data_IF_129331267729
#
_entry.id   IF_129331267729
#
_cell.length_a   1.000
_cell.length_b   1.000
_cell.length_c   1.000
_cell.angle_alpha   90.00
_cell.angle_beta   90.00
_cell.angle_gamma   90.00
#
_symmetry.space_group_name_H-M   'P 1'
#
loop_
_entity.id
_entity.type
_entity.pdbx_description
1 polymer ?
#
# COMPACT_ATOMS: atom_id res chain seq x y z
N UNK A 1 11.79 -7.18 8.17
CA UNK A 1 13.23 -6.23 8.24
C UNK A 1 12.64 -4.64 7.20
N UNK A 2 12.00 -3.88 8.00
CA UNK A 2 11.63 -2.83 6.62
C UNK A 2 13.37 -2.43 6.59
N UNK A 3 13.80 -2.48 4.49
CA UNK A 3 15.07 -2.02 4.18
C UNK A 3 14.63 -0.58 4.14
N UNK A 4 15.68 0.49 5.06
CA UNK A 4 15.78 1.26 5.39
C UNK A 4 16.12 2.29 4.09
N UNK A 5 14.77 2.22 3.42
CA UNK A 5 14.91 3.53 2.15
C UNK A 5 15.61 2.90 0.85
N UNK A 6 16.17 1.14 0.88
CA UNK A 6 16.70 0.85 -0.22
C UNK A 6 15.66 -0.16 -0.94
N UNK A 7 15.51 0.60 -2.48
CA UNK A 7 15.19 -0.09 -3.52
C UNK A 7 15.49 -1.45 -4.33
N UNK A 8 15.32 -2.64 -4.13
CA UNK A 8 16.11 -3.72 -4.59
C UNK A 8 15.45 -4.18 -6.39
N UNK A 9 16.37 -4.33 -7.30
CA UNK A 9 15.79 -5.20 -8.51
C UNK A 9 16.43 -6.41 -8.11
N UNK A 10 15.68 -7.47 -8.36
CA UNK A 10 15.85 -8.34 -8.85
C UNK A 10 15.84 -9.26 -9.89
N UNK A 11 16.90 -10.12 -10.45
CA UNK A 11 16.76 -10.76 -11.79
C UNK A 11 16.25 -12.36 -11.50
N UNK A 12 15.05 -12.48 -12.17
CA UNK A 12 14.41 -13.82 -12.05
C UNK A 12 15.18 -14.58 -12.75
N UNK A 13 15.94 -14.47 -13.96
CA UNK A 13 16.65 -15.66 -14.42
C UNK A 13 17.68 -15.89 -13.85
N UNK A 14 18.57 -15.01 -12.98
CA UNK A 14 19.75 -15.28 -12.22
C UNK A 14 20.11 -15.44 -10.83
N UNK A 15 18.55 -14.74 -10.42
CA UNK A 15 18.50 -14.70 -8.74
C UNK A 15 19.70 -13.20 -8.43
N UNK A 16 20.38 -12.53 -9.43
CA UNK A 16 21.16 -11.64 -8.93
C UNK A 16 20.37 -10.02 -8.25
N UNK A 17 20.79 -9.68 -7.60
CA UNK A 17 19.97 -8.53 -6.51
C UNK A 17 20.93 -7.52 -6.53
N UNK A 18 20.65 -6.76 -7.53
CA UNK A 18 21.16 -4.97 -6.62
C UNK A 18 20.28 -3.81 -6.46
N UNK A 19 20.42 -2.89 -5.78
CA UNK A 19 20.16 -1.83 -5.03
C UNK A 19 19.95 -0.57 -6.47
N UNK A 20 18.93 -0.81 -6.54
CA UNK A 20 18.84 0.65 -7.82
C UNK A 20 18.50 1.76 -7.53
N UNK A 21 18.12 2.17 -5.97
CA UNK A 21 18.18 3.64 -4.60
C UNK A 21 17.78 3.33 -4.09
N UNK A 22 18.69 4.48 -3.34
CA UNK A 22 18.43 4.21 -1.62
C UNK A 22 17.82 6.31 -1.26
N UNK A 23 16.74 5.65 -0.79
CA UNK A 23 16.41 6.94 0.20
C UNK A 23 16.41 7.41 1.33
N UNK A 24 16.43 8.43 1.78
CA UNK A 24 16.80 8.66 3.02
C UNK A 24 15.93 8.22 4.48
N UNK A 25 14.69 7.94 4.15
CA UNK A 25 13.50 7.00 4.87
C UNK A 25 12.97 5.83 4.69
N UNK A 26 12.14 5.41 4.83
CA UNK A 26 12.41 4.06 4.39
C UNK A 26 10.88 3.96 3.55
N UNK A 27 11.23 3.27 1.92
CA UNK A 27 10.33 2.97 1.11
C UNK A 27 9.14 1.60 1.34
N UNK A 28 7.80 2.16 1.03
CA UNK A 28 6.98 1.13 1.07
C UNK A 28 6.66 0.51 -0.08
N UNK A 29 6.26 1.15 -0.66
CA UNK A 29 5.86 0.35 -1.84
C UNK A 29 6.02 0.89 -3.17
N UNK A 30 6.56 -0.18 -4.31
CA UNK A 30 7.19 0.21 -5.34
C UNK A 30 6.71 0.01 -6.73
N UNK A 31 6.55 0.72 -7.69
CA UNK A 31 5.89 0.50 -9.03
C UNK A 31 6.46 1.14 -10.45
N UNK A 32 6.73 0.54 -11.27
CA UNK A 32 7.54 1.09 -12.71
C UNK A 32 5.87 1.37 -13.71
N UNK A 33 6.37 2.53 -13.87
CA UNK A 33 5.38 2.94 -15.14
C UNK A 33 6.06 2.38 -16.88
N UNK A 34 4.88 2.73 -17.05
CA UNK A 34 5.21 2.17 -19.01
C UNK A 34 6.69 3.13 -19.65
N UNK A 35 7.29 4.30 -19.21
CA UNK A 35 7.89 5.23 -19.72
C UNK A 35 9.55 4.51 -18.88
N UNK A 36 9.00 3.68 -18.12
CA UNK A 36 10.53 3.42 -16.80
C UNK A 36 10.80 3.89 -15.83
N UNK A 37 9.34 4.79 -15.37
CA UNK A 37 10.05 5.92 -13.85
C UNK A 37 9.53 5.07 -12.88
N UNK A 38 10.33 4.78 -11.65
CA UNK A 38 9.74 4.08 -10.75
C UNK A 38 9.35 5.29 -9.69
N UNK A 39 7.72 4.98 -9.36
CA UNK A 39 7.32 5.43 -8.33
C UNK A 39 7.70 4.63 -6.98
N UNK A 40 7.43 5.55 -5.91
CA UNK A 40 7.36 4.69 -4.79
C UNK A 40 6.91 5.47 -3.39
N UNK A 41 6.33 4.92 -2.18
CA UNK A 41 5.62 5.92 -1.61
C UNK A 41 6.92 5.87 -0.04
N UNK A 42 6.99 7.07 0.80
CA UNK A 42 7.40 6.87 1.60
C UNK A 42 6.68 7.00 3.13
N UNK A 43 6.17 5.84 3.48
CA UNK A 43 4.97 6.05 5.01
C UNK A 43 5.42 7.25 5.78
N UNK A 44 6.95 7.43 5.99
CA UNK A 44 6.78 8.22 7.30
C UNK A 44 8.32 8.66 7.08
N UNK A 45 8.57 10.17 7.70
CA UNK A 45 9.96 10.59 7.59
C UNK A 45 10.94 9.56 9.13
N UNK A 46 10.31 9.04 10.10
CA UNK A 46 10.45 8.04 10.93
C UNK A 46 11.53 6.98 10.66
N UNK A 47 13.05 7.11 10.88
CA UNK A 47 13.66 6.31 10.20
C UNK A 47 14.25 4.67 11.31
N UNK A 48 13.81 4.92 12.13
CA UNK A 48 13.67 3.59 13.60
C UNK A 48 12.68 2.24 13.56
N UNK A 49 12.61 1.79 14.10
CA UNK A 49 11.44 0.65 14.18
C UNK A 49 10.11 1.20 15.14
N UNK A 50 10.96 1.56 16.38
CA UNK A 50 10.22 2.37 17.02
C UNK A 50 9.26 3.76 16.88
N UNK A 51 9.87 4.56 15.95
CA UNK A 51 9.24 5.72 15.30
C UNK A 51 8.45 5.24 14.04
N UNK A 52 8.84 4.13 13.50
CA UNK A 52 7.79 3.62 12.70
C UNK A 52 6.20 3.38 12.91
N UNK A 53 6.19 2.50 14.40
CA UNK A 53 5.22 2.36 14.58
C UNK A 53 4.41 3.78 15.54
N UNK A 54 5.68 4.73 16.06
CA UNK A 54 4.94 6.02 16.56
C UNK A 54 4.60 6.70 15.14
N UNK A 55 4.34 6.44 14.12
CA UNK A 55 3.44 6.85 13.12
C UNK A 55 2.07 6.39 12.60
N UNK A 56 2.34 5.38 13.81
CA UNK A 56 0.80 4.72 14.00
C UNK A 56 0.26 4.68 15.37
N UNK A 57 0.95 5.07 16.17
CA UNK A 57 0.17 6.09 17.72
C UNK A 57 -0.12 7.83 17.27
N UNK A 58 0.18 8.30 16.13
CA UNK A 58 -0.64 9.48 15.89
C UNK A 58 -0.25 9.83 14.52
N UNK A 59 -1.87 10.20 14.02
CA UNK A 59 -1.49 10.91 12.43
C UNK A 59 -0.87 11.91 12.29
N UNK A 60 0.54 11.84 11.26
CA UNK A 60 1.51 12.88 10.97
C UNK A 60 1.71 12.68 9.53
N UNK A 61 1.39 14.01 9.07
CA UNK A 61 1.39 14.49 7.74
C UNK A 61 2.83 14.03 6.79
N UNK A 62 3.21 13.05 7.29
CA UNK A 62 5.31 12.98 6.84
C UNK A 62 5.23 12.44 5.56
N UNK A 63 4.02 11.21 5.01
CA UNK A 63 4.06 10.47 4.19
C UNK A 63 4.43 11.17 2.43
N UNK A 64 4.40 10.41 1.81
CA UNK A 64 5.13 11.16 0.14
C UNK A 64 5.21 10.04 -0.85
N UNK A 65 4.33 10.82 -2.22
CA UNK A 65 5.04 9.91 -2.90
C UNK A 65 5.97 10.15 -3.99
N UNK A 66 7.04 9.91 -4.72
CA UNK A 66 8.24 10.16 -5.61
C UNK A 66 7.92 9.09 -6.56
N UNK A 67 8.88 9.87 -7.94
CA UNK A 67 8.95 9.56 -8.99
C UNK A 67 10.48 9.49 -9.48
N UNK A 68 11.07 8.23 -10.09
CA UNK A 68 12.13 8.67 -10.27
C UNK A 68 12.87 8.04 -11.48
N UNK A 69 13.23 8.77 -12.54
CA UNK A 69 13.77 8.59 -13.81
C UNK A 69 15.18 8.33 -13.93
N UNK A 70 15.37 7.42 -14.89
CA UNK A 70 17.09 6.53 -15.06
C UNK A 70 17.12 7.05 -16.20
N UNK A 71 18.64 7.14 -16.53
CA UNK A 71 19.28 7.75 -17.57
C UNK A 71 19.81 6.52 -18.68
N UNK A 72 19.91 6.54 -20.09
CA UNK A 72 20.02 5.71 -20.87
C UNK A 72 21.64 4.75 -20.05
N UNK A 73 22.12 5.06 -19.07
CA UNK A 73 23.24 4.58 -18.67
C UNK A 73 22.74 3.90 -17.35
N UNK A 74 21.32 4.12 -17.12
CA UNK A 74 21.00 2.96 -15.97
C UNK A 74 20.98 3.91 -14.35
N UNK A 75 21.65 4.89 -14.63
CA UNK A 75 21.49 5.94 -13.35
C UNK A 75 20.21 6.95 -13.04
N UNK A 76 20.34 6.37 -11.75
CA UNK A 76 18.86 7.10 -10.69
C UNK A 76 18.74 8.62 -10.87
N UNK A 77 17.65 8.68 -11.38
CA UNK A 77 18.04 10.88 -11.32
C UNK A 77 17.72 10.64 -9.67
N UNK A 78 18.10 12.12 -9.05
CA UNK A 78 17.19 12.46 -7.56
C UNK A 78 15.57 12.57 -8.21
N UNK A 79 15.03 11.63 -6.74
CA UNK A 79 13.39 11.77 -7.37
C UNK A 79 13.09 12.85 -6.55
N UNK A 80 11.45 12.78 -7.99
CA UNK A 80 10.67 13.89 -7.77
C UNK A 80 10.30 13.57 -6.94
N UNK A 81 9.13 15.04 -5.77
CA UNK A 81 8.58 14.69 -5.02
C UNK A 81 7.25 15.05 -6.02
N UNK A 82 6.22 14.19 -6.06
CA UNK A 82 4.87 14.31 -6.59
C UNK A 82 3.87 14.49 -5.17
N UNK A 83 3.92 14.27 -5.04
CA UNK A 83 2.77 14.68 -3.31
C UNK A 83 3.45 14.48 -2.10
N UNK A 84 3.02 15.51 -1.30
CA UNK A 84 3.50 15.15 0.20
C UNK A 84 1.85 15.62 0.96
N UNK A 85 2.34 15.52 2.54
CA UNK A 85 1.76 15.79 3.24
C UNK A 85 0.40 14.59 3.89
N UNK A 86 0.88 13.35 3.08
CA UNK A 86 0.17 12.06 3.49
C UNK A 86 0.27 12.04 5.05
N UNK A 87 -1.14 11.13 5.12
CA UNK A 87 -0.93 10.29 6.55
C UNK A 87 -0.67 8.76 6.28
N UNK A 88 0.65 8.62 6.52
CA UNK A 88 1.19 7.09 6.07
C UNK A 88 0.89 6.72 5.01
N UNK A 89 1.89 7.42 3.61
CA UNK A 89 1.35 6.99 2.88
C UNK A 89 1.62 5.02 2.42
N UNK A 90 0.78 4.40 1.99
CA UNK A 90 0.89 3.05 2.16
C UNK A 90 1.52 2.51 0.14
N UNK A 91 0.16 1.64 -0.13
CA UNK A 91 0.35 0.97 -1.50
C UNK A 91 -0.32 2.17 -2.33
N UNK A 92 -0.18 1.89 -3.42
CA UNK A 92 -0.44 2.80 -5.18
C UNK A 92 -0.68 1.56 -5.69
N UNK A 93 -1.46 2.12 -6.82
CA UNK A 93 -1.53 1.53 -8.12
C UNK A 93 -1.60 2.41 -8.95
N UNK A 94 -0.72 2.22 -10.61
CA UNK A 94 -0.64 2.81 -11.73
C UNK A 94 -1.89 2.30 -12.60
N UNK A 95 -2.95 2.78 -12.96
CA UNK A 95 -3.74 2.31 -13.79
C UNK A 95 -3.70 3.63 -15.37
N UNK A 96 -2.72 3.06 -16.28
CA UNK A 96 -2.66 3.53 -17.23
C UNK A 96 -3.53 3.65 -18.55
N UNK A 97 -4.42 2.39 -18.45
CA UNK A 97 -5.34 2.31 -19.06
C UNK A 97 -6.68 3.71 -19.12
N UNK A 98 -6.63 3.92 -17.71
CA UNK A 98 -7.68 4.86 -17.16
C UNK A 98 -7.11 6.09 -17.10
N UNK A 99 -6.01 6.37 -17.24
CA UNK A 99 -4.82 7.71 -16.48
C UNK A 99 -5.20 8.05 -15.26
N UNK A 100 -5.30 7.04 -14.10
CA UNK A 100 -5.39 7.47 -13.15
C UNK A 100 -4.49 6.83 -12.01
N UNK A 101 -4.41 7.40 -11.03
CA UNK A 101 -2.94 6.59 -9.64
C UNK A 101 -4.43 6.47 -8.52
N UNK A 102 -4.34 5.44 -8.10
CA UNK A 102 -5.00 5.31 -6.58
C UNK A 102 -3.84 5.22 -5.67
N UNK A 103 -3.91 5.62 -4.40
CA UNK A 103 -3.17 5.53 -2.99
C UNK A 103 -3.66 5.20 -1.79
N UNK A 104 -3.30 4.80 -1.34
CA UNK A 104 -3.71 4.30 0.54
C UNK A 104 -3.08 5.59 1.65
N UNK A 105 -3.94 5.98 1.67
CA UNK A 105 -3.67 6.74 3.02
C UNK A 105 -3.99 6.74 4.57
N UNK A 106 -3.36 5.22 5.01
CA UNK A 106 -3.48 4.38 6.10
C UNK A 106 -4.20 5.46 7.34
N UNK A 107 -3.94 6.14 7.74
CA UNK A 107 -4.05 6.84 8.90
C UNK A 107 -4.72 8.10 8.80
N UNK A 108 -6.00 7.82 7.42
CA UNK A 108 -6.78 9.07 7.09
C UNK A 108 -8.10 7.59 7.26
N UNK A 109 -7.59 6.25 7.12
CA UNK A 109 -8.77 5.26 6.65
C UNK A 109 -9.52 5.80 5.01
N UNK A 110 -8.38 5.88 4.43
CA UNK A 110 -8.60 6.02 2.65
C UNK A 110 -7.72 6.12 1.48
N UNK A 111 -8.96 5.64 0.35
CA UNK A 111 -7.79 5.70 -0.63
C UNK A 111 -8.05 7.00 -1.84
N UNK A 112 -7.40 7.23 -1.58
CA UNK A 112 -7.48 8.54 -2.74
C UNK A 112 -6.92 8.27 -3.88
N UNK A 113 -7.73 8.76 -5.54
CA UNK A 113 -7.55 8.70 -6.78
C UNK A 113 -7.13 9.82 -7.31
N UNK A 114 -6.46 9.98 -8.46
CA UNK A 114 -5.47 11.14 -9.16
C UNK A 114 -5.78 11.16 -10.08
N UNK A 115 -6.11 12.07 -11.52
CA UNK A 115 -5.43 11.85 -12.67
C UNK A 115 -4.47 11.85 -12.53
N UNK A 116 -3.87 11.08 -13.82
CA UNK A 116 -2.49 10.77 -14.34
C UNK A 116 -2.06 11.42 -15.50
N UNK A 117 -0.69 11.98 -15.70
CA UNK A 117 -0.25 12.00 -16.92
C UNK A 117 0.80 11.10 -16.78
N UNK A 118 1.15 10.14 -17.46
CA UNK A 118 2.00 9.24 -17.04
C UNK A 118 3.27 9.72 -18.06
N UNK A 119 3.44 10.21 -19.08
CA UNK A 119 4.25 11.06 -19.78
C UNK A 119 5.08 12.30 -18.67
N UNK A 120 4.30 12.89 -17.87
CA UNK A 120 4.97 14.11 -17.18
C UNK A 120 5.41 13.82 -15.85
N UNK A 121 4.85 12.62 -15.43
CA UNK A 121 4.17 12.17 -13.62
C UNK A 121 3.81 13.23 -13.13
N UNK A 122 3.04 13.80 -13.79
CA UNK A 122 1.70 15.01 -13.14
C UNK A 122 0.75 14.28 -12.45
N UNK A 123 0.10 14.68 -11.26
CA UNK A 123 -0.72 14.04 -10.73
C UNK A 123 -1.93 15.06 -10.42
N UNK A 124 -3.30 15.63 -10.94
CA UNK A 124 -4.44 16.16 -10.30
C UNK A 124 -5.70 15.64 -10.29
N UNK A 125 -6.40 16.47 -10.03
CA UNK A 125 -7.91 16.45 -9.70
C UNK A 125 -7.94 15.45 -8.37
N UNK A 126 -6.70 15.23 -7.48
CA UNK A 126 -6.98 14.66 -6.05
C UNK A 126 -8.36 14.44 -5.15
N UNK A 127 -9.22 13.10 -5.50
CA UNK A 127 -10.48 12.59 -4.68
C UNK A 127 -10.03 11.55 -3.63
N UNK A 128 -11.52 11.64 -2.73
CA UNK A 128 -11.25 10.52 -2.47
C UNK A 128 -12.30 9.32 -3.08
N UNK A 129 -11.81 8.24 -3.62
CA UNK A 129 -12.08 7.12 -3.96
C UNK A 129 -12.97 6.14 -2.96
N UNK A 130 -12.69 6.31 -1.92
CA UNK A 130 -13.36 5.47 -0.74
C UNK A 130 -13.02 5.14 0.75
N UNK A 131 -13.71 5.10 1.60
CA UNK A 131 -13.48 4.94 2.71
C UNK A 131 -13.34 3.34 3.57
N UNK A 132 -12.34 3.08 3.87
CA UNK A 132 -12.26 1.97 4.40
C UNK A 132 -11.33 1.74 5.51
N UNK A 133 -10.96 0.69 6.62
CA UNK A 133 -10.27 0.79 7.87
C UNK A 133 -8.83 0.61 6.91
N UNK A 134 -8.10 1.34 7.68
CA UNK A 134 -6.37 0.91 7.29
C UNK A 134 -6.15 0.51 6.35
N UNK A 135 -6.44 1.21 5.29
CA UNK A 135 -5.82 0.82 3.16
C UNK A 135 -4.39 0.46 3.50
N UNK A 136 -3.77 -0.74 3.36
CA UNK A 136 -2.56 -0.97 2.76
C UNK A 136 -2.16 -0.93 0.96
N UNK A 137 -1.49 -2.41 0.79
CA UNK A 137 -1.29 -2.46 -0.71
C UNK A 137 -2.44 -2.74 -1.37
N UNK A 138 -2.30 -2.37 -2.07
CA UNK A 138 -3.56 -2.98 -3.23
C UNK A 138 -2.91 -3.60 -5.07
N UNK A 139 -4.18 -4.00 -5.39
CA UNK A 139 -3.63 -4.62 -6.54
C UNK A 139 -5.10 -4.65 -7.43
N UNK A 140 -4.78 -4.14 -9.20
CA UNK A 140 -6.31 -4.15 -9.73
C UNK A 140 -6.88 -5.45 -10.58
N UNK A 141 -7.63 -5.48 -10.19
CA UNK A 141 -8.35 -7.27 -10.70
C UNK A 141 -8.57 -7.17 -12.07
N UNK A 142 -8.84 -8.46 -12.54
CA UNK A 142 -8.87 -8.76 -13.99
C UNK A 142 -10.31 -7.51 -14.20
N UNK A 143 -11.32 -7.85 -13.67
CA UNK A 143 -12.58 -6.98 -13.74
C UNK A 143 -12.91 -5.37 -13.73
N UNK A 144 -11.21 -4.97 -13.13
CA UNK A 144 -11.08 -3.20 -13.16
C UNK A 144 -11.56 -2.82 -11.98
N UNK A 145 -11.77 -3.98 -10.90
CA UNK A 145 -12.27 -3.64 -9.46
C UNK A 145 -10.15 -3.32 -9.04
N UNK A 146 -10.64 -2.11 -7.39
CA UNK A 146 -9.40 -2.33 -7.02
C UNK A 146 -9.41 -3.35 -5.85
N UNK A 147 -8.55 -4.18 -5.66
CA UNK A 147 -8.75 -5.10 -4.28
C UNK A 147 -7.25 -4.43 -3.00
N UNK A 148 -7.91 -3.88 -2.04
CA UNK A 148 -6.81 -3.31 -1.37
C UNK A 148 -7.37 -4.42 0.16
N UNK A 149 -5.71 -4.31 0.41
CA UNK A 149 -5.49 -4.77 1.85
C UNK A 149 -5.78 -4.13 3.06
N UNK A 150 -6.60 -4.98 3.90
CA UNK A 150 -6.92 -4.06 5.64
C UNK A 150 -6.24 -4.64 6.73
N UNK A 151 -5.27 -4.60 6.95
CA UNK A 151 -4.53 -5.17 8.17
C UNK A 151 -5.68 -5.06 9.61
N UNK A 152 -6.11 -3.81 10.02
CA UNK A 152 -6.81 -3.95 11.31
C UNK A 152 -8.06 -4.95 10.95
N UNK A 153 -8.90 -4.88 10.00
CA UNK A 153 -9.94 -5.55 10.13
C UNK A 153 -9.50 -6.82 9.33
N UNK A 154 -8.34 -7.25 9.36
CA UNK A 154 -7.73 -8.97 8.28
C UNK A 154 -8.33 -9.01 6.93
N UNK A 155 -9.08 -8.23 6.65
CA UNK A 155 -9.65 -8.39 5.26
C UNK A 155 -9.04 -7.86 3.94
N UNK A 156 -9.50 -8.45 2.66
CA UNK A 156 -9.13 -7.91 1.74
C UNK A 156 -10.35 -6.92 0.66
N UNK A 157 -10.84 -6.09 0.72
CA UNK A 157 -12.07 -5.35 0.24
C UNK A 157 -11.47 -5.02 -1.24
N UNK A 158 -12.57 -5.17 -1.81
CA UNK A 158 -12.87 -5.01 -3.55
C UNK A 158 -13.42 -3.52 -3.58
N UNK A 159 -13.32 -2.25 -4.38
CA UNK A 159 -13.18 -1.24 -4.33
C UNK A 159 -13.92 -0.95 -5.63
N UNK A 160 -14.95 -1.00 -6.28
CA UNK A 160 -15.41 -0.41 -7.40
C UNK A 160 -14.51 0.88 -7.99
N UNK A 161 -14.30 1.31 -9.14
CA UNK A 161 -13.20 2.44 -8.86
C UNK A 161 -14.14 3.45 -9.56
N UNK A 162 -15.35 3.47 -10.16
CA UNK A 162 -16.25 4.28 -10.67
C UNK A 162 -17.53 4.89 -9.77
N UNK A 163 -17.50 3.93 -8.33
CA UNK A 163 -18.43 4.45 -7.70
C UNK A 163 -18.04 4.38 -6.26
N UNK A 164 -16.82 4.12 -5.85
CA UNK A 164 -16.15 4.16 -4.56
C UNK A 164 -16.95 2.95 -3.78
N UNK A 165 -17.44 2.37 -4.43
CA UNK A 165 -18.37 0.97 -3.62
C UNK A 165 -17.51 0.01 -3.03
N UNK A 166 -17.65 0.01 -1.60
CA UNK A 166 -16.46 -1.28 -0.88
C UNK A 166 -17.39 -2.51 -0.82
N UNK A 167 -16.28 -3.88 -1.47
CA UNK A 167 -17.11 -5.18 -0.44
C UNK A 167 -15.73 -5.82 0.06
N UNK A 168 -16.52 -7.21 0.30
CA UNK A 168 -15.31 -8.22 1.05
C UNK A 168 -15.14 -8.97 0.43
N UNK A 169 -13.66 -9.43 0.09
CA UNK A 169 -13.62 -10.34 -0.91
C UNK A 169 -12.55 -11.49 -0.38
N UNK A 170 -11.98 -11.16 0.54
CA UNK A 170 -11.24 -12.12 1.77
C UNK A 170 -11.45 -12.02 2.81
N UNK A 171 -12.03 -12.93 4.14
CA UNK A 171 -12.79 -12.28 5.43
C UNK A 171 -11.66 -13.14 6.23
N UNK A 172 -10.65 -12.66 7.03
CA UNK A 172 -10.20 -13.35 8.14
C UNK A 172 -10.40 -12.72 9.50
N UNK A 173 -11.25 -11.90 9.69
CA UNK A 173 -11.85 -11.42 10.41
C UNK A 173 -11.89 -12.09 11.95
N UNK A 174 -11.37 -11.73 13.23
CA UNK A 174 -11.48 -12.45 14.15
C UNK A 174 -12.40 -11.64 14.99
N UNK A 175 -13.49 -11.72 16.27
CA UNK A 175 -14.29 -11.05 16.54
C UNK A 175 -13.75 -9.92 17.68
N UNK A 176 -12.06 -10.28 17.72
CA UNK A 176 -11.58 -9.21 18.64
C UNK A 176 -10.99 -8.37 17.04
N UNK A 177 -10.56 -8.80 16.21
CA UNK A 177 -10.66 -7.95 15.20
C UNK A 177 -11.30 -7.21 14.61
N UNK A 178 -12.82 -7.13 14.56
CA UNK A 178 -13.67 -6.09 14.33
C UNK A 178 -13.61 -5.14 15.60
N UNK A 179 -13.74 -5.81 16.68
CA UNK A 179 -13.67 -4.33 17.89
C UNK A 179 -12.57 -3.17 17.76
N UNK A 180 -11.57 -4.04 17.63
CA UNK A 180 -10.37 -3.31 17.60
C UNK A 180 -9.99 -2.51 16.24
N UNK A 181 -11.22 -3.02 15.18
CA UNK A 181 -11.09 -1.70 13.68
C UNK A 181 -12.01 -0.93 14.09
N UNK A 182 -13.56 -1.59 14.80
CA UNK A 182 -14.34 -0.05 15.12
C UNK A 182 -13.43 1.17 15.89
N UNK A 183 -12.74 0.62 16.55
CA UNK A 183 -12.31 1.42 17.94
C UNK A 183 -11.20 1.62 17.39
N UNK A 184 -10.23 1.46 16.36
CA UNK A 184 -9.00 2.37 15.29
C UNK A 184 -9.81 3.27 14.01
N UNK A 185 -10.80 3.12 13.60
CA UNK A 185 -12.15 3.93 12.75
C UNK A 185 -12.08 5.15 13.77
N UNK A 186 -12.64 4.78 14.88
CA UNK A 186 -12.77 6.41 15.72
C UNK A 186 -11.58 6.85 16.01
N UNK A 187 -10.63 6.60 16.25
CA UNK A 187 -9.35 7.11 16.65
C UNK A 187 -8.62 8.02 15.64
N UNK A 188 -8.53 7.46 14.71
CA UNK A 188 -8.09 7.53 13.23
C UNK A 188 -8.88 9.08 12.76
N UNK A 189 -10.22 8.80 12.69
CA UNK A 189 -11.12 10.06 12.95
C UNK A 189 -10.61 11.25 13.87
N UNK A 190 -10.72 10.65 14.80
CA UNK A 190 -9.90 11.93 16.65
C UNK A 190 -8.53 12.42 16.12
N UNK A 191 -7.63 11.86 15.10
CA UNK A 191 -6.18 12.14 14.64
C UNK A 191 -5.09 11.07 15.67
N UNK A 192 -5.77 9.97 16.00
CA UNK A 192 -5.33 9.11 17.51
C UNK A 192 -4.61 8.00 16.59
N UNK A 193 -3.74 7.31 17.01
CA UNK A 193 -3.56 6.09 16.79
C UNK A 193 -4.27 4.48 16.85
N UNK A 194 -3.19 3.48 16.44
CA UNK A 194 -4.11 2.31 16.31
C UNK A 194 -3.25 1.28 16.77
N UNK A 195 -1.24 1.61 17.16
CA UNK A 195 -0.41 0.76 17.27
C UNK A 195 -0.38 -0.35 17.97
N UNK A 196 -1.41 0.21 19.26
CA UNK A 196 -1.45 -0.50 20.44
C UNK A 196 -3.07 -1.90 20.48
N UNK A 197 -3.50 -1.67 19.19
CA UNK A 197 -4.50 -2.77 18.76
C UNK A 197 -4.27 -3.86 17.82
N UNK A 198 -2.92 -3.60 17.62
CA UNK A 198 -2.27 -4.23 17.12
C UNK A 198 -1.74 -5.60 17.91
N UNK A 199 -2.57 -6.65 17.68
CA UNK A 199 -2.50 -7.50 18.51
C UNK A 199 -2.47 -9.58 17.73
N UNK A 200 -1.63 -10.12 18.24
CA UNK A 200 -1.56 -11.46 17.58
C UNK A 200 -2.94 -12.04 17.37
N UNK A 201 -3.95 -11.68 18.47
CA UNK A 201 -5.18 -11.95 18.21
C UNK A 201 -6.23 -11.65 17.26
N UNK A 202 -5.88 -10.16 16.42
CA UNK A 202 -6.26 -9.64 15.12
C UNK A 202 -5.69 -11.22 14.05
N UNK A 203 -5.19 -11.64 14.03
CA UNK A 203 -4.65 -12.62 12.78
C UNK A 203 -5.51 -14.10 12.66
N UNK A 204 -6.33 -14.59 14.33
CA UNK A 204 -6.41 -15.39 14.11
C UNK A 204 -5.95 -16.48 13.53
N UNK A 205 -6.19 -17.38 12.33
CA UNK A 205 -5.58 -18.58 12.14
C UNK A 205 -4.59 -18.23 10.86
N UNK A 206 -4.76 -16.85 10.46
CA UNK A 206 -3.61 -16.46 9.62
C UNK A 206 -1.87 -16.55 10.68
N UNK A 207 -0.96 -16.31 9.72
CA UNK A 207 0.30 -16.42 10.13
C UNK A 207 0.84 -15.10 10.78
N UNK A 208 0.14 -14.31 10.31
CA UNK A 208 0.08 -12.72 10.30
C UNK A 208 -0.55 -11.87 9.88
N UNK A 209 -0.39 -10.44 10.28
CA UNK A 209 -1.22 -9.33 10.11
C UNK A 209 -1.15 -9.28 8.37
N UNK A 210 -2.39 -9.45 7.74
CA UNK A 210 -2.86 -9.23 6.30
C UNK A 210 -2.13 -7.76 5.96
N UNK A 211 -1.48 -7.94 4.62
CA UNK A 211 -0.74 -6.14 4.57
C UNK A 211 -0.83 -6.07 2.65
N UNK A 212 -0.82 -7.36 2.28
CA UNK A 212 -1.24 -7.22 0.53
C UNK A 212 -1.83 -8.33 -0.09
N UNK A 213 -2.04 -8.85 -1.24
CA UNK A 213 -2.34 -9.49 -2.05
C UNK A 213 -1.12 -9.56 -3.64
N UNK A 214 -1.16 -10.65 -3.94
CA UNK A 214 -0.68 -10.77 -5.32
C UNK A 214 -2.01 -11.25 -5.88
N UNK A 215 -2.49 -10.89 -7.27
CA UNK A 215 -3.62 -11.50 -8.00
C UNK A 215 -2.88 -12.56 -9.21
N UNK A 216 -3.64 -13.60 -9.08
CA UNK A 216 -3.75 -14.11 -10.92
C UNK A 216 -4.41 -14.21 -11.85
N UNK A 217 -4.00 -14.62 -12.77
CA UNK A 217 -4.61 -14.74 -13.84
C UNK A 217 -5.88 -15.08 -13.11
N UNK A 218 -7.49 -15.32 -14.44
CA UNK A 218 -8.52 -15.80 -14.07
C UNK A 218 -7.97 -17.61 -13.95
N UNK A 219 -7.27 -18.24 -13.67
CA UNK A 219 -7.48 -19.52 -13.91
C UNK A 219 -6.62 -19.81 -12.12
N UNK A 220 -5.72 -19.10 -11.90
CA UNK A 220 -5.06 -19.01 -10.87
C UNK A 220 -5.70 -18.83 -9.53
N UNK A 221 -5.36 -18.66 -8.30
CA UNK A 221 -5.50 -18.76 -7.00
C UNK A 221 -4.81 -17.20 -7.26
N UNK A 222 -5.20 -16.16 -5.41
CA UNK A 222 -4.69 -15.35 -5.46
C UNK A 222 -3.68 -15.55 -3.98
N UNK A 223 -2.90 -15.01 -3.92
CA UNK A 223 -2.14 -15.19 -3.17
C UNK A 223 -1.85 -13.63 -1.96
N UNK A 224 -2.22 -14.41 -0.79
CA UNK A 224 -2.13 -13.09 0.65
C UNK A 224 -0.86 -12.47 1.26
N UNK A 225 -0.52 -11.74 1.04
CA UNK A 225 0.95 -11.58 1.65
C UNK A 225 0.39 -10.71 3.32
N UNK A 226 1.14 -11.05 3.88
CA UNK A 226 1.15 -10.97 5.71
C UNK A 226 2.39 -11.05 6.47
N UNK A 227 2.41 -9.80 7.52
CA UNK A 227 3.66 -10.05 8.32
C UNK A 227 4.40 -11.12 8.93
N UNK A 228 3.63 -12.43 8.69
CA UNK A 228 3.89 -13.08 9.21
C UNK A 228 4.96 -14.03 8.69
N UNK A 229 5.04 -15.20 8.99
CA UNK A 229 6.43 -16.48 8.09
C UNK A 229 5.45 -17.29 6.91
N UNK A 230 4.59 -17.27 6.24
CA UNK A 230 4.16 -17.60 5.03
C UNK A 230 3.65 -16.94 4.39
N UNK A 231 3.12 -17.23 2.91
CA UNK A 231 2.42 -17.02 1.75
C UNK A 231 1.23 -17.99 2.00
N UNK A 232 0.05 -17.13 1.96
CA UNK A 232 -1.15 -17.79 1.75
C UNK A 232 -1.79 -17.80 0.73
N UNK A 233 -2.45 -19.42 -0.14
CA UNK A 233 -2.35 -19.36 -1.34
C UNK A 233 -4.40 -19.51 -0.94
N UNK A 234 -4.86 -19.28 -1.66
CA UNK A 234 -6.54 -18.73 -1.47
C UNK A 234 -6.76 -19.15 -2.93
N UNK A 235 -7.80 -20.68 -2.70
CA UNK A 235 -8.27 -21.20 -3.95
C UNK A 235 -9.69 -19.81 -4.70
N UNK A 236 -9.83 -19.94 -5.33
CA UNK A 236 -11.48 -19.54 -6.01
C UNK A 236 -12.16 -21.08 -6.33
N UNK A 237 -13.65 -20.98 -5.49
CA UNK A 237 -13.99 -22.11 -4.96
C UNK A 237 -14.83 -22.17 -6.54
#
# INVERSE_FOLDING_TARGET
MFSMGKIYKTSIENNSTEIIYAHKYGANTAREDSTGSLWFTQSTENQNEERLFGALDKAIPDGALFRLSFSEDGFASKPELVIDNLYFANGFYIDEGKNKLYLSEMMKNRVLVFDLDVSTGSLSNQTTLAIMPTPDNMELSSEGDLWVASPLSNQILSIDVESGAVTVVFDAQTDIGFESMKTGIERIENGEGFADLLSPELTGDMPGLLTGMILGDESQPFYVANLGVALIRVAKK
#
